data_IF_798313492381
#
_entry.id   IF_798313492381
#
_cell.length_a   1.000
_cell.length_b   1.000
_cell.length_c   1.000
_cell.angle_alpha   90.00
_cell.angle_beta   90.00
_cell.angle_gamma   90.00
#
_symmetry.space_group_name_H-M   'P 1'
#
loop_
_entity.id
_entity.type
_entity.pdbx_description
1 polymer ?
#
# COMPACT_ATOMS: atom_id res chain seq x y z
N UNK A 1 4.43 -13.46 -12.71
CA UNK A 1 5.10 -13.13 -11.39
C UNK A 1 4.48 -12.78 -10.53
N UNK A 2 3.90 -13.44 -9.45
CA UNK A 2 3.48 -13.16 -7.92
C UNK A 2 3.99 -12.58 -7.20
N UNK A 3 4.96 -13.16 -7.05
CA UNK A 3 5.58 -13.20 -5.06
C UNK A 3 6.28 -11.76 -4.43
N UNK A 4 6.02 -10.59 -5.10
CA UNK A 4 6.74 -9.33 -4.94
C UNK A 4 5.32 -8.99 -3.93
N UNK A 5 3.97 -9.34 -3.94
CA UNK A 5 2.68 -8.83 -2.76
C UNK A 5 2.65 -9.20 -2.01
N UNK A 6 3.38 -10.29 -1.46
CA UNK A 6 3.02 -11.21 -0.31
C UNK A 6 4.68 -10.23 0.59
N UNK A 7 5.41 -9.98 -0.05
CA UNK A 7 6.89 -9.39 0.75
C UNK A 7 6.59 -8.49 1.11
N UNK A 8 5.80 -7.89 0.05
CA UNK A 8 5.64 -6.23 0.83
C UNK A 8 4.71 -5.83 1.03
N UNK A 9 3.48 -6.56 1.41
CA UNK A 9 2.88 -6.69 2.47
C UNK A 9 3.32 -7.28 3.91
N UNK A 10 4.49 -8.47 3.93
CA UNK A 10 4.87 -8.58 5.51
C UNK A 10 6.19 -7.43 5.81
N UNK A 11 6.50 -6.55 4.80
CA UNK A 11 7.43 -5.59 5.29
C UNK A 11 6.62 -4.60 5.83
N UNK A 12 5.46 -4.45 4.84
CA UNK A 12 4.53 -3.22 5.57
C UNK A 12 4.45 -3.30 7.02
N UNK A 13 3.28 -4.13 6.79
CA UNK A 13 2.96 -4.71 8.39
C UNK A 13 4.32 -4.75 9.86
N UNK A 14 5.41 -5.05 9.17
CA UNK A 14 6.61 -4.93 9.92
C UNK A 14 7.03 -3.95 10.32
N UNK A 15 6.78 -2.76 9.01
CA UNK A 15 6.96 -1.51 9.38
C UNK A 15 6.00 -0.89 10.52
N UNK A 16 4.70 -1.01 10.24
CA UNK A 16 3.52 -0.25 10.88
C UNK A 16 3.30 -1.12 12.24
N UNK A 17 3.79 -2.37 12.79
CA UNK A 17 4.36 -2.33 14.24
C UNK A 17 5.37 -1.80 14.50
N UNK A 18 6.13 -1.73 14.02
CA UNK A 18 7.19 -0.86 14.87
C UNK A 18 6.92 0.68 15.06
N UNK A 19 6.31 1.38 14.09
CA UNK A 19 5.80 2.25 14.11
C UNK A 19 4.63 2.77 12.98
N UNK A 20 3.72 4.46 13.60
CA UNK A 20 2.87 4.55 13.10
C UNK A 20 3.67 5.47 11.70
N UNK A 21 3.36 4.82 10.38
CA UNK A 21 3.74 5.04 9.01
C UNK A 21 2.92 6.19 8.32
N UNK A 22 3.29 7.21 7.51
CA UNK A 22 2.65 7.38 6.78
C UNK A 22 2.70 6.96 5.79
N UNK A 23 1.40 7.20 4.54
CA UNK A 23 1.47 6.24 3.18
C UNK A 23 3.09 6.59 2.43
N UNK A 24 3.18 7.89 2.13
CA UNK A 24 4.20 8.36 1.69
C UNK A 24 5.74 7.54 2.01
N UNK A 25 6.28 7.60 3.66
CA UNK A 25 6.95 6.76 3.94
C UNK A 25 7.30 5.10 3.46
N UNK A 26 5.67 4.73 3.43
CA UNK A 26 6.00 3.30 3.53
C UNK A 26 5.79 2.85 1.70
N UNK A 27 5.56 3.60 1.09
CA UNK A 27 5.50 3.94 -0.47
C UNK A 27 7.04 3.61 -0.77
N UNK A 28 7.64 4.70 0.02
CA UNK A 28 9.08 5.24 -0.04
C UNK A 28 10.08 4.25 -0.37
N UNK A 29 9.71 3.42 0.94
CA UNK A 29 10.61 2.09 1.44
C UNK A 29 9.97 0.58 0.60
N UNK A 30 8.71 0.94 0.25
CA UNK A 30 8.64 -0.05 -0.44
C UNK A 30 9.32 -0.29 -1.80
N UNK A 31 9.23 1.25 -2.66
CA UNK A 31 10.06 1.78 -3.78
C UNK A 31 11.41 1.25 -3.38
N UNK A 32 12.07 1.92 -2.73
CA UNK A 32 13.37 1.30 -2.17
C UNK A 32 14.22 0.06 -2.24
N UNK A 33 12.92 -0.75 -1.76
CA UNK A 33 13.46 -2.07 -1.51
C UNK A 33 13.14 -2.95 -3.42
N UNK A 34 12.72 -2.14 -4.33
CA UNK A 34 12.71 -2.92 -5.57
C UNK A 34 11.07 -3.02 -5.76
N UNK A 35 10.28 -2.95 -5.14
CA UNK A 35 8.96 -3.39 -5.42
C UNK A 35 7.86 -2.56 -6.29
N UNK A 36 7.27 -3.04 -7.63
CA UNK A 36 6.18 -2.21 -8.66
C UNK A 36 5.42 -1.40 -7.75
N UNK A 37 5.26 -0.43 -8.33
CA UNK A 37 3.99 0.94 -8.08
C UNK A 37 2.79 -0.16 -7.70
N UNK A 38 2.57 -1.04 -8.75
CA UNK A 38 1.09 -1.93 -8.49
C UNK A 38 1.08 -2.55 -6.95
N UNK A 39 2.58 -3.27 -7.08
CA UNK A 39 2.32 -3.72 -5.18
C UNK A 39 1.95 -3.50 -4.65
N UNK A 40 2.98 -1.93 -4.51
CA UNK A 40 2.97 -0.83 -3.48
C UNK A 40 1.80 -0.23 -3.04
N UNK A 41 0.97 0.20 -4.08
CA UNK A 41 -0.29 0.47 -4.51
C UNK A 41 -1.22 -0.50 -3.89
N UNK A 42 -0.99 -1.98 -3.88
CA UNK A 42 -2.24 -2.89 -3.39
C UNK A 42 -2.05 -2.92 -1.61
N UNK A 43 -0.71 -2.75 -1.31
CA UNK A 43 -0.60 -3.08 -0.46
C UNK A 43 -0.67 -1.90 0.91
N UNK A 44 -0.23 -0.59 0.51
CA UNK A 44 -0.78 0.62 0.55
C UNK A 44 -2.73 0.30 1.41
N UNK A 45 -3.44 0.02 -0.20
CA UNK A 45 -4.56 -0.12 -0.18
C UNK A 45 -5.32 -0.90 0.81
N UNK A 46 -4.49 -1.61 1.17
CA UNK A 46 -4.84 -3.06 2.48
C UNK A 46 -4.67 -2.39 3.53
N UNK A 47 -3.32 -1.74 3.81
CA UNK A 47 -2.84 -1.05 5.29
C UNK A 47 -4.08 0.14 5.30
N UNK A 48 -4.77 1.12 4.55
CA UNK A 48 -5.97 1.77 4.63
C UNK A 48 -7.20 1.12 4.75
N UNK A 49 -7.67 0.22 4.16
CA UNK A 49 -8.70 -0.52 4.26
C UNK A 49 -8.66 -0.92 6.13
N UNK A 50 -7.65 -1.56 6.14
CA UNK A 50 -7.36 -2.17 7.70
C UNK A 50 -7.54 -1.40 8.88
N UNK A 51 -7.13 0.15 8.52
CA UNK A 51 -7.14 1.42 9.52
C UNK A 51 -5.59 1.58 10.12
N UNK A 52 -4.89 0.93 9.54
CA UNK A 52 -3.44 0.87 10.17
C UNK A 52 -2.89 2.42 9.13
N UNK A 53 -3.19 2.88 8.37
CA UNK A 53 -2.76 4.24 7.56
C UNK A 53 -3.98 5.22 7.64
N UNK A 54 -3.43 6.07 7.99
CA UNK A 54 -4.57 7.00 8.47
C UNK A 54 -4.58 8.67 7.91
N UNK A 55 -3.89 8.91 6.40
CA UNK A 55 -3.82 9.33 5.98
C UNK A 55 -5.24 9.61 4.75
N UNK A 56 -6.35 10.70 5.39
CA UNK A 56 -7.51 10.92 4.42
C UNK A 56 -6.97 11.47 3.14
N UNK A 57 -6.04 12.13 3.00
CA UNK A 57 -5.90 12.50 1.32
C UNK A 57 -4.99 11.58 0.74
N UNK A 58 -4.29 10.52 1.10
CA UNK A 58 -4.20 9.30 0.40
C UNK A 58 -5.40 8.60 -0.46
N UNK A 59 -6.75 8.30 1.12
CA UNK A 59 -7.54 7.32 0.80
C UNK A 59 -8.39 7.69 -0.60
N UNK A 60 -8.28 9.19 -0.69
CA UNK A 60 -9.32 9.50 -1.85
C UNK A 60 -8.58 9.39 -2.89
N UNK A 61 -7.60 9.48 -3.08
CA UNK A 61 -7.18 9.46 -4.57
C UNK A 61 -6.49 8.20 -4.98
N UNK A 62 -6.49 7.28 -3.52
CA UNK A 62 -6.58 5.82 -3.90
C UNK A 62 -7.68 5.13 -3.97
N UNK A 63 -8.94 5.43 -3.58
CA UNK A 63 -10.34 4.76 -4.18
C UNK A 63 -10.36 5.38 -5.35
N UNK A 64 -10.23 6.32 -6.24
CA UNK A 64 -9.99 6.80 -7.93
C UNK A 64 -9.35 5.22 -8.49
N UNK A 65 -8.45 5.44 -8.12
CA UNK A 65 -6.99 4.09 -8.61
C UNK A 65 -7.32 3.11 -8.72
N UNK A 66 -8.66 2.62 -7.41
CA UNK A 66 -9.09 1.33 -7.21
C UNK A 66 -10.47 1.61 -7.83
N UNK A 67 -10.99 2.37 -8.26
CA UNK A 67 -12.35 2.13 -9.02
C UNK A 67 -11.74 1.92 -10.55
N UNK A 68 -10.94 2.56 -10.41
CA UNK A 68 -10.62 2.08 -12.50
C UNK A 68 -9.80 1.05 -12.60
N UNK A 69 -9.62 0.32 -11.38
CA UNK A 69 -8.77 -0.63 -11.42
C UNK A 69 -9.56 -2.12 -11.30
N UNK A 70 -10.97 -1.60 -10.53
CA UNK A 70 -12.39 -2.15 -10.25
C UNK A 70 -13.35 -2.24 -11.81
N UNK A 71 -12.64 -2.11 -12.80
CA UNK A 71 -13.63 -2.57 -14.26
C UNK A 71 -13.44 -3.56 -14.40
N UNK A 72 -13.57 -5.15 -13.05
CA UNK A 72 -13.50 -6.30 -13.56
C UNK A 72 -15.15 -6.66 -13.06
N UNK A 73 -16.24 -6.60 -14.40
CA UNK A 73 -17.13 -6.74 -14.35
C UNK A 73 -18.20 -6.02 -15.21
#
# INVERSE_FOLDING_TARGET
MPDDLGEAKGYALNLLSYRSYSVEELRQRLRRKGFTEAAIGQVIAMMTDYGYLNDEAYARRWIETLLQRRGYG
#
